data_IF_135493373029
#
_entry.id   IF_135493373029
#
_cell.length_a   1.000
_cell.length_b   1.000
_cell.length_c   1.000
_cell.angle_alpha   90.00
_cell.angle_beta   90.00
_cell.angle_gamma   90.00
#
_symmetry.space_group_name_H-M   'P 1'
#
loop_
_entity.id
_entity.type
_entity.pdbx_description
1 polymer ?
#
# COMPACT_ATOMS: atom_id res chain seq x y z
N UNK A 1 6.44 -49.79 -3.74
CA UNK A 1 6.37 -48.64 -4.91
C UNK A 1 5.98 -47.65 -4.54
N UNK A 2 6.88 -46.97 -4.18
CA UNK A 2 7.29 -45.56 -3.72
C UNK A 2 6.62 -44.69 -4.68
N UNK A 3 5.93 -43.84 -4.00
CA UNK A 3 4.90 -42.51 -4.85
C UNK A 3 5.63 -41.28 -4.56
N UNK A 4 6.16 -41.12 -5.75
CA UNK A 4 7.10 -39.75 -5.70
C UNK A 4 5.97 -38.86 -5.42
N UNK A 5 5.84 -38.36 -4.51
CA UNK A 5 4.76 -36.89 -4.63
C UNK A 5 5.66 -36.12 -5.28
N UNK A 6 5.42 -35.49 -6.41
CA UNK A 6 5.74 -34.48 -7.21
C UNK A 6 5.29 -33.30 -6.65
N UNK A 7 5.85 -32.48 -5.61
CA UNK A 7 5.43 -30.77 -4.70
C UNK A 7 5.85 -30.18 -6.08
N UNK A 8 5.00 -29.75 -6.72
CA UNK A 8 4.69 -29.12 -7.48
C UNK A 8 4.69 -27.38 -6.69
N UNK A 9 5.62 -26.50 -7.53
CA UNK A 9 5.94 -25.68 -6.35
C UNK A 9 4.61 -24.66 -6.55
N UNK A 10 3.76 -24.08 -5.46
CA UNK A 10 2.91 -23.01 -5.53
C UNK A 10 3.52 -21.74 -6.13
N UNK A 11 3.19 -21.48 -6.81
CA UNK A 11 3.47 -19.76 -7.68
C UNK A 11 2.44 -18.73 -6.86
N UNK A 12 3.29 -17.58 -6.42
CA UNK A 12 2.79 -16.78 -5.89
C UNK A 12 3.26 -15.29 -5.72
N UNK A 13 1.73 -14.78 -6.38
CA UNK A 13 2.12 -13.20 -6.47
C UNK A 13 1.79 -12.19 -5.21
N UNK A 14 2.51 -10.98 -5.29
CA UNK A 14 2.26 -10.19 -3.77
C UNK A 14 1.69 -9.47 -4.84
N UNK A 15 0.83 -8.32 -3.99
CA UNK A 15 0.29 -7.07 -4.85
C UNK A 15 0.47 -6.31 -3.02
N UNK A 16 1.02 -4.67 -3.72
CA UNK A 16 0.80 -4.08 -2.22
C UNK A 16 0.37 -2.90 -2.62
N UNK A 17 -0.45 -2.76 -2.09
CA UNK A 17 -0.97 -1.19 -1.85
C UNK A 17 0.07 -0.32 -1.19
N UNK A 18 1.09 0.22 -1.66
CA UNK A 18 1.71 1.57 -1.37
C UNK A 18 1.82 2.63 -0.31
N UNK A 19 0.44 3.25 -0.38
CA UNK A 19 -0.08 4.04 0.73
C UNK A 19 -0.20 3.29 2.05
N UNK A 20 -1.19 2.09 1.77
CA UNK A 20 -1.47 1.39 3.41
C UNK A 20 -0.07 0.52 3.83
N UNK A 21 0.53 0.03 3.14
CA UNK A 21 1.81 -0.06 3.18
C UNK A 21 2.90 1.07 3.69
N UNK A 22 2.83 1.58 3.24
CA UNK A 22 3.98 3.12 4.33
C UNK A 22 3.12 3.84 5.40
N UNK A 23 1.95 3.63 5.46
CA UNK A 23 1.03 4.25 6.90
C UNK A 23 1.35 3.53 7.86
N UNK A 24 1.03 1.50 7.40
CA UNK A 24 1.10 0.83 8.33
C UNK A 24 2.58 0.57 9.19
N UNK A 25 3.36 1.10 8.03
CA UNK A 25 5.44 0.45 8.37
C UNK A 25 5.85 1.46 9.70
N UNK A 26 5.02 2.60 9.03
CA UNK A 26 5.51 4.07 9.96
C UNK A 26 4.87 3.70 12.02
N UNK A 27 3.79 3.02 11.94
CA UNK A 27 3.06 3.12 12.45
C UNK A 27 3.55 1.89 13.35
N UNK A 28 4.11 0.99 12.81
CA UNK A 28 4.20 -0.40 13.64
C UNK A 28 5.95 0.12 13.99
N UNK A 29 6.76 0.25 13.08
CA UNK A 29 8.25 0.79 13.28
C UNK A 29 8.41 1.82 14.81
N UNK A 30 7.76 2.79 14.71
CA UNK A 30 7.74 4.15 14.95
C UNK A 30 8.74 5.42 14.23
N UNK A 31 9.00 4.66 13.27
CA UNK A 31 10.38 5.65 12.74
C UNK A 31 9.83 6.74 12.34
N UNK A 32 10.49 7.64 13.23
CA UNK A 32 10.40 9.67 12.67
C UNK A 32 11.35 10.01 11.46
N UNK A 33 12.70 9.08 11.32
CA UNK A 33 12.97 9.40 10.02
C UNK A 33 13.13 8.39 9.11
N UNK A 34 12.16 8.62 8.29
CA UNK A 34 11.56 6.89 7.08
C UNK A 34 12.97 7.33 6.01
N UNK A 35 13.89 6.16 6.04
CA UNK A 35 14.98 6.06 4.95
C UNK A 35 14.19 4.89 4.03
N UNK A 36 14.72 5.40 2.85
CA UNK A 36 14.49 4.70 1.65
C UNK A 36 14.90 3.50 1.32
N UNK A 37 15.93 3.13 1.43
CA UNK A 37 16.57 1.79 1.49
C UNK A 37 16.36 0.80 2.47
N UNK A 38 16.02 1.58 4.10
CA UNK A 38 15.32 0.64 5.12
C UNK A 38 13.88 0.08 4.95
N UNK A 39 12.93 0.87 4.64
CA UNK A 39 11.80 0.94 3.86
C UNK A 39 11.62 0.05 2.35
N UNK A 40 12.19 0.08 1.71
CA UNK A 40 12.39 -1.45 0.55
C UNK A 40 13.08 -3.04 0.99
N UNK A 41 14.06 -2.22 1.59
CA UNK A 41 14.38 -3.97 2.15
C UNK A 41 13.12 -4.63 3.16
N UNK A 42 12.76 -3.49 4.31
CA UNK A 42 11.42 -4.31 4.94
C UNK A 42 10.42 -4.76 4.18
N UNK A 43 10.12 -4.38 3.26
CA UNK A 43 8.51 -4.71 2.20
C UNK A 43 9.43 -5.48 1.43
N UNK A 44 10.71 -5.78 1.20
CA UNK A 44 11.02 -7.04 0.23
C UNK A 44 10.98 -8.23 1.45
N UNK A 45 11.53 -7.81 2.78
CA UNK A 45 11.65 -9.27 3.81
C UNK A 45 10.58 -9.54 3.74
N UNK A 46 9.14 -8.91 4.21
CA UNK A 46 8.05 -8.86 4.49
C UNK A 46 7.33 -9.56 3.49
N UNK A 47 7.38 -9.26 2.16
CA UNK A 47 6.89 -10.05 0.58
C UNK A 47 7.41 -11.65 1.07
N UNK A 48 8.95 -12.02 1.16
CA UNK A 48 9.84 -13.42 1.30
C UNK A 48 9.33 -13.74 2.35
N UNK A 49 8.68 -13.47 3.38
CA UNK A 49 8.22 -14.17 4.77
C UNK A 49 7.07 -14.83 4.34
N UNK A 50 6.17 -14.02 3.72
CA UNK A 50 5.29 -15.20 3.06
C UNK A 50 5.46 -16.25 2.59
N UNK A 51 6.65 -16.43 1.80
CA UNK A 51 6.75 -17.65 0.63
C UNK A 51 7.44 -18.33 2.22
N UNK A 52 7.96 -18.80 2.98
CA UNK A 52 8.82 -19.15 3.90
C UNK A 52 7.82 -20.11 4.74
N UNK A 53 6.37 -19.65 5.07
CA UNK A 53 5.28 -20.07 6.01
C UNK A 53 5.53 -21.21 6.25
N UNK A 54 5.44 -22.23 5.39
CA UNK A 54 4.64 -23.69 5.54
C UNK A 54 6.01 -24.59 5.36
N UNK A 55 6.59 -24.94 6.11
CA UNK A 55 7.43 -25.83 6.59
C UNK A 55 7.06 -26.87 5.15
N UNK A 56 6.61 -27.40 4.41
CA UNK A 56 5.77 -28.27 4.06
C UNK A 56 5.67 -28.18 2.62
N UNK A 57 5.38 -26.56 2.52
CA UNK A 57 4.87 -26.34 0.75
C UNK A 57 6.16 -25.61 0.51
N UNK A 58 6.75 -25.77 -0.39
CA UNK A 58 7.38 -24.79 -1.62
C UNK A 58 6.71 -23.68 -2.39
N UNK A 59 6.64 -22.21 -2.10
CA UNK A 59 6.59 -20.86 -3.00
C UNK A 59 7.05 -20.71 -3.97
N UNK A 60 6.77 -20.48 -4.91
CA UNK A 60 7.94 -19.52 -5.41
C UNK A 60 6.95 -18.34 -6.14
N UNK A 61 8.37 -17.23 -5.81
CA UNK A 61 7.71 -15.85 -5.69
C UNK A 61 7.34 -15.57 -7.71
N UNK A 62 6.37 -15.50 -8.07
CA UNK A 62 5.72 -15.20 -9.65
C UNK A 62 6.35 -13.82 -9.73
N UNK A 63 5.86 -12.44 -8.74
CA UNK A 63 5.91 -11.29 -8.70
C UNK A 63 5.98 -10.60 -7.87
N UNK A 64 6.20 -9.43 -6.96
CA UNK A 64 5.44 -8.42 -6.12
C UNK A 64 5.01 -7.32 -6.74
N UNK A 65 4.14 -6.61 -7.16
CA UNK A 65 3.55 -5.83 -7.56
C UNK A 65 3.21 -4.42 -6.79
N UNK A 66 4.09 -3.41 -6.36
CA UNK A 66 3.81 -2.19 -5.61
C UNK A 66 3.08 -1.24 -6.51
N UNK A 67 2.17 -0.93 -5.70
CA UNK A 67 1.24 0.51 -6.78
C UNK A 67 0.96 1.16 -5.50
N UNK A 68 1.17 2.57 -6.41
CA UNK A 68 1.14 3.81 -5.73
C UNK A 68 1.17 5.00 -6.94
N UNK A 69 1.62 6.21 -6.23
CA UNK A 69 1.35 7.32 -7.42
C UNK A 69 2.66 8.57 -7.85
N UNK A 70 2.92 8.23 -8.70
CA UNK A 70 4.20 9.10 -8.58
C UNK A 70 3.87 10.44 -7.61
N UNK A 71 5.47 10.75 -7.37
CA UNK A 71 4.41 11.76 -6.13
C UNK A 71 4.30 13.24 -7.24
N UNK A 72 3.62 14.48 -6.15
CA UNK A 72 3.54 15.47 -7.21
C UNK A 72 4.65 16.60 -6.85
N UNK A 73 4.79 17.35 -8.07
CA UNK A 73 6.29 17.94 -8.53
C UNK A 73 6.08 19.12 -8.68
N UNK A 74 5.08 19.58 -8.57
CA UNK A 74 4.68 21.08 -9.14
C UNK A 74 4.92 21.97 -8.45
N UNK A 75 4.80 23.49 -8.41
CA UNK A 75 5.03 24.47 -7.60
C UNK A 75 3.14 24.99 -6.76
N UNK A 76 2.94 25.38 -6.25
CA UNK A 76 1.99 26.03 -5.88
C UNK A 76 2.22 26.71 -4.96
N UNK A 77 0.58 27.91 -4.90
CA UNK A 77 0.88 29.02 -3.59
C UNK A 77 0.28 28.87 -2.43
N UNK A 78 0.89 28.84 -1.46
CA UNK A 78 -0.44 28.62 -0.16
C UNK A 78 -1.09 30.05 -0.39
N UNK A 79 -2.28 29.81 0.15
CA UNK A 79 -3.35 30.84 -0.35
C UNK A 79 -3.81 31.76 0.85
N UNK A 80 -2.88 31.22 1.78
CA UNK A 80 -2.87 32.57 3.36
C UNK A 80 -2.06 33.04 3.28
N UNK A 81 -0.52 32.74 3.09
CA UNK A 81 0.84 33.46 3.30
C UNK A 81 0.52 33.84 1.45
N UNK A 82 0.32 33.61 0.27
CA UNK A 82 1.21 33.55 -0.83
C UNK A 82 2.71 32.93 -1.19
N UNK A 83 3.18 32.48 -0.21
CA UNK A 83 4.14 31.51 -0.74
C UNK A 83 4.26 30.47 -1.48
N UNK A 84 5.59 30.72 -2.21
CA UNK A 84 5.19 29.44 -3.02
C UNK A 84 6.08 28.03 -2.60
N UNK A 85 5.30 26.47 -2.48
CA UNK A 85 5.76 25.55 -2.53
C UNK A 85 6.37 24.48 -4.15
N UNK A 86 7.25 24.85 -3.64
CA UNK A 86 7.91 23.57 -4.59
C UNK A 86 7.67 22.30 -4.22
N UNK A 87 6.61 21.23 -4.88
CA UNK A 87 6.44 19.66 -3.66
C UNK A 87 7.49 18.94 -4.33
N UNK A 88 8.34 19.28 -5.80
CA UNK A 88 9.18 18.21 -5.82
C UNK A 88 10.89 18.81 -5.53
N UNK A 89 10.37 19.42 -4.11
CA UNK A 89 11.60 19.51 -3.23
C UNK A 89 11.32 19.58 -1.48
N UNK A 90 9.71 18.19 -1.93
CA UNK A 90 9.58 18.70 -0.14
C UNK A 90 10.60 16.77 -0.01
N UNK A 91 10.47 16.79 1.58
CA UNK A 91 10.90 15.57 1.88
C UNK A 91 10.38 14.13 1.75
N UNK A 92 8.89 14.39 1.54
CA UNK A 92 7.93 13.75 0.72
C UNK A 92 7.99 12.80 -0.38
N UNK A 93 8.10 14.35 -1.07
CA UNK A 93 8.58 13.73 -2.90
C UNK A 93 10.18 12.89 -2.91
N UNK A 94 11.08 13.24 -2.39
CA UNK A 94 12.71 12.78 -2.16
C UNK A 94 12.51 11.84 -1.24
N UNK A 95 11.77 11.32 -0.66
CA UNK A 95 11.56 10.02 -0.32
C UNK A 95 10.98 8.71 -0.76
N UNK A 96 9.83 9.59 -1.64
CA UNK A 96 9.24 8.89 -2.59
C UNK A 96 9.73 7.92 -3.92
N UNK A 97 10.21 9.05 -4.11
CA UNK A 97 11.41 8.99 -5.65
C UNK A 97 12.20 7.96 -5.30
N UNK A 98 13.34 8.08 -4.38
CA UNK A 98 14.09 7.37 -3.74
C UNK A 98 13.72 5.81 -3.56
N UNK A 99 12.51 6.02 -2.58
CA UNK A 99 11.92 4.50 -2.63
C UNK A 99 11.37 3.67 -4.00
N UNK A 100 11.33 4.12 -4.84
CA UNK A 100 10.47 3.63 -6.07
C UNK A 100 11.98 3.42 -6.72
N UNK A 101 13.19 3.95 -7.14
CA UNK A 101 14.75 3.55 -6.98
C UNK A 101 15.15 2.38 -6.49
N UNK A 102 14.70 2.23 -5.11
CA UNK A 102 15.52 1.00 -4.30
C UNK A 102 14.59 0.15 -4.45
N UNK A 103 13.07 -0.12 -4.75
CA UNK A 103 12.20 -0.90 -5.41
C UNK A 103 12.45 -1.36 -6.17
N UNK A 104 13.20 -0.70 -7.74
CA UNK A 104 13.54 -1.06 -9.19
C UNK A 104 14.75 -1.88 -8.90
N UNK A 105 15.56 -1.60 -8.01
CA UNK A 105 16.54 -2.71 -7.82
C UNK A 105 16.12 -3.99 -7.34
N UNK A 106 14.70 -4.42 -6.80
CA UNK A 106 14.87 -5.36 -6.39
C UNK A 106 14.38 -6.59 -7.25
N UNK A 107 14.99 -7.94 -7.12
CA UNK A 107 14.35 -8.76 -8.18
C UNK A 107 12.77 -9.08 -8.13
N UNK A 108 11.81 -9.46 -9.25
CA UNK A 108 10.36 -9.37 -9.63
C UNK A 108 9.60 -8.71 -8.81
N UNK A 109 10.27 -7.26 -8.52
CA UNK A 109 9.52 -6.13 -8.08
C UNK A 109 9.01 -5.70 -9.26
N UNK A 110 7.54 -5.10 -9.60
CA UNK A 110 7.26 -4.46 -10.59
C UNK A 110 6.55 -3.16 -9.90
N UNK A 111 6.77 -1.59 -10.16
CA UNK A 111 5.87 -1.02 -9.98
C UNK A 111 4.82 -0.58 -10.83
N UNK A 112 3.47 -0.51 -10.24
CA UNK A 112 2.40 0.07 -10.63
C UNK A 112 1.36 1.40 -10.48
N UNK A 113 2.70 2.10 -10.94
CA UNK A 113 2.13 3.35 -11.00
C UNK A 113 0.80 4.35 -11.34
N UNK A 114 -0.30 4.67 -10.69
CA UNK A 114 -1.47 5.58 -10.63
C UNK A 114 -0.69 7.00 -10.98
N UNK A 115 -1.99 7.48 -11.27
CA UNK A 115 -1.68 9.19 -11.07
C UNK A 115 -2.10 9.86 -9.63
N UNK A 116 -1.28 10.71 -9.32
CA UNK A 116 -1.93 11.84 -8.24
C UNK A 116 -2.81 13.12 -9.09
N UNK A 117 -4.04 13.31 -8.76
CA UNK A 117 -4.67 14.13 -9.41
C UNK A 117 -4.19 15.27 -8.35
N UNK A 118 -4.13 16.61 -8.95
CA UNK A 118 -4.08 17.41 -8.00
C UNK A 118 -5.86 18.38 -8.52
N UNK A 119 -6.23 18.11 -7.15
CA UNK A 119 -7.74 18.52 -7.60
C UNK A 119 -7.54 20.10 -7.55
N UNK A 120 -6.48 20.98 -7.39
CA UNK A 120 -6.22 22.57 -7.75
C UNK A 120 -6.49 23.19 -6.48
N UNK A 121 -6.85 22.46 -5.55
CA UNK A 121 -7.88 22.79 -4.43
C UNK A 121 -6.92 22.46 -3.13
N UNK A 122 -6.85 23.61 -1.95
CA UNK A 122 -6.35 23.53 -1.20
C UNK A 122 -7.14 23.18 0.25
N UNK A 123 -7.70 22.91 1.12
CA UNK A 123 -8.30 22.39 1.86
C UNK A 123 -8.06 22.64 3.54
N UNK A 124 -9.05 23.28 4.87
CA UNK A 124 -8.60 23.06 6.03
C UNK A 124 -8.45 21.46 6.52
N UNK A 125 -7.62 21.55 6.75
CA UNK A 125 -8.06 20.20 7.98
C UNK A 125 -8.99 20.01 8.52
N UNK A 126 -9.17 18.55 8.72
CA UNK A 126 -10.51 18.14 9.18
C UNK A 126 -10.90 19.15 10.37
N UNK A 127 -9.93 18.40 11.36
CA UNK A 127 -9.78 18.77 12.92
C UNK A 127 -9.93 20.84 13.11
N UNK A 128 -9.21 21.21 12.41
CA UNK A 128 -9.57 23.07 11.92
C UNK A 128 -11.31 23.17 11.57
N UNK A 129 -11.26 22.51 10.20
CA UNK A 129 -12.62 22.55 10.00
C UNK A 129 -13.57 22.61 11.33
N UNK A 130 -13.68 21.37 11.70
CA UNK A 130 -14.53 20.99 13.22
C UNK A 130 -14.47 22.32 13.92
N UNK A 131 -13.11 22.81 14.54
CA UNK A 131 -12.82 24.13 15.32
C UNK A 131 -13.77 25.10 14.74
N UNK A 132 -13.78 25.22 13.63
CA UNK A 132 -14.23 26.34 12.91
C UNK A 132 -15.61 26.80 12.81
N UNK A 133 -16.34 25.39 12.65
CA UNK A 133 -17.78 24.79 12.59
C UNK A 133 -18.39 25.49 14.06
N UNK A 134 -17.68 24.39 14.74
CA UNK A 134 -18.13 24.95 16.41
C UNK A 134 -17.66 26.53 16.86
N UNK A 135 -17.09 27.37 16.39
CA UNK A 135 -16.59 28.91 17.15
C UNK A 135 -16.20 28.79 18.00
N UNK A 136 -15.02 27.77 18.15
CA UNK A 136 -13.71 27.87 18.71
C UNK A 136 -12.85 28.50 18.32
N UNK A 137 -12.45 28.50 16.93
CA UNK A 137 -11.66 29.50 16.26
C UNK A 137 -11.91 30.47 15.21
N UNK A 138 -11.36 31.36 14.36
CA UNK A 138 -11.79 32.08 13.18
C UNK A 138 -10.84 31.69 12.09
N UNK A 139 -11.32 32.39 10.85
CA UNK A 139 -10.63 32.18 9.32
C UNK A 139 -9.43 32.83 10.16
N UNK A 140 -9.33 34.22 10.86
CA UNK A 140 -7.72 35.00 10.67
C UNK A 140 -7.18 34.17 12.05
N UNK A 141 -7.42 32.97 12.87
CA UNK A 141 -6.53 32.22 13.63
C UNK A 141 -6.00 31.72 12.78
N UNK A 142 -6.30 31.03 11.54
CA UNK A 142 -5.63 29.68 10.67
C UNK A 142 -4.20 30.15 10.22
N UNK A 143 -3.44 29.35 10.12
CA UNK A 143 -2.02 29.56 10.00
C UNK A 143 -1.32 28.43 8.54
N UNK A 144 -0.35 28.58 8.24
CA UNK A 144 0.02 27.63 6.69
C UNK A 144 -0.30 26.18 7.04
N UNK A 145 0.02 26.22 8.71
CA UNK A 145 0.17 24.51 9.30
C UNK A 145 -1.48 24.01 8.78
N UNK A 146 -2.22 25.06 9.10
CA UNK A 146 -3.62 24.85 9.00
C UNK A 146 -4.66 23.90 8.01
N UNK A 147 -3.70 24.46 6.77
CA UNK A 147 -4.25 24.03 5.45
C UNK A 147 -3.28 23.14 4.58
N UNK A 148 -3.71 22.39 3.78
CA UNK A 148 -2.82 21.25 2.94
C UNK A 148 -3.65 21.23 1.48
N UNK A 149 -2.59 20.73 0.29
CA UNK A 149 -3.07 20.57 -1.03
C UNK A 149 -3.95 19.50 -1.07
N UNK A 150 -4.98 19.42 -1.61
CA UNK A 150 -6.17 17.98 -2.11
C UNK A 150 -5.56 17.35 -2.65
N UNK A 151 -4.54 15.63 -2.63
CA UNK A 151 -4.24 15.74 -3.86
C UNK A 151 -5.31 14.01 -3.10
N UNK A 152 -5.70 13.53 -4.57
CA UNK A 152 -6.36 12.84 -5.29
C UNK A 152 -5.50 11.12 -5.60
N UNK A 153 -5.29 10.07 -4.93
CA UNK A 153 -4.63 8.89 -5.67
C UNK A 153 -6.12 8.54 -6.79
N UNK A 154 -5.82 8.44 -7.61
CA UNK A 154 -6.58 7.59 -8.91
C UNK A 154 -5.77 6.62 -9.31
N UNK A 155 -6.68 5.79 -9.50
CA UNK A 155 -6.18 4.31 -10.68
C UNK A 155 -5.69 3.47 -9.80
N UNK A 156 -5.51 2.94 -8.70
CA UNK A 156 -4.52 2.72 -7.70
C UNK A 156 -4.89 1.19 -7.29
N UNK A 157 -6.41 1.41 -6.87
CA UNK A 157 -7.26 1.04 -6.09
C UNK A 157 -7.85 -0.61 -7.57
N UNK A 158 -8.15 0.71 -8.50
CA UNK A 158 -8.59 -0.18 -9.76
C UNK A 158 -7.69 -1.33 -10.86
N UNK A 159 -5.90 -0.71 -10.47
CA UNK A 159 -5.31 -1.62 -10.72
C UNK A 159 -5.15 -2.31 -10.09
N UNK A 160 -4.94 -2.85 -9.07
CA UNK A 160 -5.11 -3.94 -8.30
C UNK A 160 -5.89 -4.84 -8.58
N UNK A 161 -7.29 -4.04 -8.77
CA UNK A 161 -8.68 -5.17 -8.59
C UNK A 161 -8.36 -5.66 -10.24
N UNK A 162 -7.56 -5.05 -11.56
CA UNK A 162 -7.55 -5.68 -12.62
C UNK A 162 -6.49 -6.47 -12.70
N UNK A 163 -5.69 -6.61 -12.24
CA UNK A 163 -4.35 -7.48 -12.08
C UNK A 163 -4.79 -8.66 -11.22
N UNK A 164 -5.03 -8.29 -10.09
CA UNK A 164 -5.95 -9.42 -9.60
C UNK A 164 -6.79 -10.02 -10.37
N UNK A 165 -7.80 -9.98 -11.56
CA UNK A 165 -8.44 -10.90 -12.25
C UNK A 165 -7.84 -11.07 -13.23
N UNK A 166 -6.43 -10.40 -14.26
CA UNK A 166 -6.05 -10.94 -14.92
C UNK A 166 -4.96 -12.00 -14.61
N UNK A 167 -4.62 -11.78 -13.67
CA UNK A 167 -3.85 -12.98 -13.09
C UNK A 167 -4.41 -14.55 -12.66
N UNK A 168 -5.74 -14.22 -12.06
CA UNK A 168 -6.41 -15.35 -11.72
C UNK A 168 -6.91 -15.73 -13.14
N UNK A 169 -7.50 -15.31 -13.77
CA UNK A 169 -8.28 -15.36 -15.00
C UNK A 169 -7.13 -16.31 -16.00
N UNK A 170 -5.65 -15.51 -15.96
CA UNK A 170 -4.94 -16.42 -16.97
C UNK A 170 -4.23 -17.74 -16.30
N UNK A 171 -4.64 -17.88 -14.61
CA UNK A 171 -4.15 -19.10 -14.22
C UNK A 171 -2.41 -19.16 -14.22
N UNK A 172 -2.02 -17.56 -13.60
CA UNK A 172 -0.72 -17.51 -13.57
C UNK A 172 -0.23 -18.00 -12.03
N UNK A 173 -0.73 -17.87 -11.38
CA UNK A 173 -0.53 -18.53 -9.96
C UNK A 173 -1.32 -18.93 -9.14
N UNK A 174 -1.11 -19.70 -8.47
CA UNK A 174 -1.62 -20.65 -7.24
C UNK A 174 -2.07 -19.75 -6.52
N UNK A 175 -1.45 -18.74 -6.30
CA UNK A 175 -1.51 -18.16 -4.63
C UNK A 175 -1.40 -16.68 -4.99
N UNK A 176 -2.05 -15.08 -4.45
CA UNK A 176 -1.99 -14.30 -4.28
C UNK A 176 -2.02 -13.93 -2.79
N UNK A 177 -1.10 -12.87 -2.66
CA UNK A 177 -0.91 -12.12 -0.96
C UNK A 177 -1.35 -10.80 -1.21
N UNK A 178 -2.11 -10.19 -1.02
CA UNK A 178 -2.86 -8.96 -0.77
C UNK A 178 -2.46 -8.56 0.62
N UNK A 179 -1.31 -7.00 0.32
CA UNK A 179 -1.26 -6.01 1.34
C UNK A 179 -1.91 -4.96 1.20
N UNK A 180 -2.99 -4.97 1.93
CA UNK A 180 -4.21 -3.96 2.37
C UNK A 180 -5.48 -3.90 3.12
N UNK A 181 -5.42 -3.02 3.12
CA UNK A 181 -6.84 -3.01 4.16
C UNK A 181 -8.44 -2.23 3.82
N UNK A 182 -8.21 -2.22 2.53
CA UNK A 182 -9.53 -1.82 1.88
C UNK A 182 -10.33 -2.93 1.83
N UNK A 183 -12.11 -2.81 2.13
CA UNK A 183 -13.07 -3.46 1.63
C UNK A 183 -12.99 -3.20 -0.05
N UNK A 184 -12.83 -2.52 -0.46
CA UNK A 184 -13.29 -2.60 -2.18
C UNK A 184 -12.81 -3.90 -3.06
N UNK A 185 -10.98 -4.66 -2.22
CA UNK A 185 -11.27 -5.72 -2.92
C UNK A 185 -11.84 -7.03 -2.78
N UNK A 186 -12.77 -6.75 -2.08
CA UNK A 186 -14.01 -8.03 -2.06
C UNK A 186 -13.94 -8.88 -3.55
N UNK A 187 -14.20 -7.29 -4.44
CA UNK A 187 -14.95 -8.26 -5.57
C UNK A 187 -13.61 -9.18 -6.23
N UNK A 188 -12.58 -8.29 -6.46
CA UNK A 188 -11.14 -9.21 -6.74
C UNK A 188 -11.06 -10.49 -6.19
N UNK A 189 -11.18 -10.40 -4.96
CA UNK A 189 -10.80 -11.10 -4.20
C UNK A 189 -11.94 -12.75 -3.98
N UNK A 190 -12.70 -12.49 -4.70
CA UNK A 190 -14.09 -13.09 -4.80
C UNK A 190 -13.84 -13.96 -6.53
N UNK A 191 -13.67 -12.96 -6.75
CA UNK A 191 -12.87 -13.40 -8.54
C UNK A 191 -12.03 -14.62 -8.40
N UNK A 192 -10.99 -14.42 -8.15
CA UNK A 192 -9.68 -15.28 -7.74
C UNK A 192 -9.87 -16.24 -7.43
N UNK A 193 -10.54 -16.38 -5.95
CA UNK A 193 -11.22 -17.39 -5.32
C UNK A 193 -12.00 -18.39 -6.12
N UNK A 194 -13.14 -18.25 -6.97
CA UNK A 194 -13.89 -18.54 -7.52
C UNK A 194 -13.25 -19.20 -9.30
N UNK A 195 -12.11 -18.73 -9.20
CA UNK A 195 -10.72 -19.25 -10.41
C UNK A 195 -10.15 -20.33 -10.11
N UNK A 196 -10.29 -20.74 -8.59
CA UNK A 196 -9.03 -21.64 -7.82
C UNK A 196 -8.19 -21.07 -7.20
N UNK A 197 -7.72 -19.54 -7.18
CA UNK A 197 -6.52 -19.06 -7.09
C UNK A 197 -6.67 -19.18 -5.08
N UNK A 198 -5.86 -19.85 -4.59
CA UNK A 198 -5.67 -19.00 -3.03
C UNK A 198 -5.62 -17.90 -2.78
N UNK A 199 -6.42 -16.97 -2.08
CA UNK A 199 -6.09 -15.94 -1.41
C UNK A 199 -6.16 -14.96 -0.19
N UNK A 200 -5.02 -14.83 -0.01
CA UNK A 200 -4.29 -14.55 1.07
C UNK A 200 -4.56 -12.80 1.41
N UNK A 201 -5.19 -12.20 2.89
CA UNK A 201 -4.62 -11.06 3.21
C UNK A 201 -3.70 -10.56 4.16
N UNK A 202 -2.78 -9.90 3.88
CA UNK A 202 -1.91 -9.15 5.26
C UNK A 202 -2.26 -8.11 5.27
N UNK A 203 -2.95 -7.52 6.10
CA UNK A 203 -3.43 -6.34 6.75
C UNK A 203 -2.38 -5.53 7.74
N UNK A 204 -1.04 -5.51 7.75
CA UNK A 204 -0.55 -5.54 8.52
C UNK A 204 -1.14 -5.04 9.92
N UNK A 205 -1.56 -5.89 10.26
CA UNK A 205 -2.55 -6.01 12.67
C UNK A 205 -3.41 -4.87 12.08
N UNK A 206 -3.81 -4.12 10.87
CA UNK A 206 -4.92 -3.57 10.90
C UNK A 206 -6.20 -4.19 10.96
N UNK A 207 -7.30 -3.95 12.17
CA UNK A 207 -8.53 -4.15 11.94
C UNK A 207 -9.04 -4.31 10.75
N UNK A 208 -9.79 -5.23 9.73
CA UNK A 208 -10.71 -5.55 8.79
C UNK A 208 -11.89 -5.71 8.95
N UNK A 209 -12.59 -5.32 8.26
CA UNK A 209 -14.13 -5.31 7.88
C UNK A 209 -14.52 -6.67 7.57
N UNK A 210 -15.38 -7.13 8.48
CA UNK A 210 -16.13 -8.92 8.08
C UNK A 210 -16.30 -9.24 6.46
N UNK A 211 -16.91 -8.23 6.09
CA UNK A 211 -17.05 -8.79 4.77
C UNK A 211 -16.20 -8.93 3.78
N UNK A 212 -14.59 -8.06 3.97
CA UNK A 212 -13.58 -8.83 3.52
C UNK A 212 -13.00 -9.92 4.05
N UNK A 213 -12.95 -10.28 5.58
CA UNK A 213 -12.58 -11.68 6.35
C UNK A 213 -13.83 -12.78 5.41
N UNK A 214 -14.66 -12.28 4.97
CA UNK A 214 -15.31 -13.76 4.09
C UNK A 214 -15.34 -14.00 2.83
N UNK A 215 -14.23 -13.29 2.58
CA UNK A 215 -13.75 -12.88 1.36
C UNK A 215 -11.97 -13.82 0.83
N UNK A 216 -11.25 -14.04 1.87
CA UNK A 216 -10.34 -14.63 1.88
C UNK A 216 -9.97 -16.26 2.46
N UNK A 217 -9.02 -16.80 1.94
CA UNK A 217 -9.04 -17.61 2.22
C UNK A 217 -7.62 -17.98 3.55
N UNK A 218 -7.32 -16.58 4.12
CA UNK A 218 -6.26 -16.71 5.28
C UNK A 218 -5.92 -15.45 5.55
N UNK A 219 -5.74 -15.39 6.79
CA UNK A 219 -5.25 -14.10 7.11
C UNK A 219 -4.06 -13.99 8.36
N UNK A 220 -2.82 -13.25 7.59
CA UNK A 220 -1.40 -13.07 8.00
C UNK A 220 -0.49 -11.98 7.70
N UNK A 221 -0.40 -11.41 8.81
CA UNK A 221 0.59 -10.09 9.04
C UNK A 221 2.13 -10.78 9.37
N UNK A 222 2.85 -10.63 8.48
CA UNK A 222 4.30 -11.33 8.56
C UNK A 222 5.69 -10.33 9.80
N UNK A 223 5.15 -9.00 9.32
CA UNK A 223 5.95 -7.99 9.98
C UNK A 223 5.77 -7.87 11.72
N UNK A 224 6.76 -8.22 12.21
CA UNK A 224 6.52 -8.28 13.81
C UNK A 224 5.97 -6.83 14.32
N UNK A 225 4.91 -6.85 15.15
CA UNK A 225 4.51 -6.00 16.00
C UNK A 225 5.23 -5.88 17.25
N UNK A 226 5.70 -4.77 17.47
CA UNK A 226 6.34 -4.26 18.65
C UNK A 226 5.60 -3.88 19.77
N UNK A 227 4.87 -4.71 20.29
CA UNK A 227 3.93 -4.80 21.66
C UNK A 227 5.25 -3.98 22.61
N UNK A 228 4.85 -2.75 23.16
CA UNK A 228 5.28 -2.01 24.30
C UNK A 228 5.23 -3.08 25.52
N UNK A 229 6.44 -3.73 25.74
CA UNK A 229 6.39 -3.87 27.30
C UNK A 229 6.03 -3.00 28.41
#
# INVERSE_FOLDING_TARGET
>A
MSIFFIHTMKKTAILVDGAFFLRRYRNIIKDTSPDPVKTANALWTMCMLHLYKEKNEKFNLYRIFYYDCLPYDKKQHNPLTGKAIDFSKTETHQFQVALFEELRKKRKVALRLGILEDGNKWIIKPEKTKALLKGNITVKDLTENDIQFDFKQKMVDMKIGIDIASIALKKQVDQIILIAGDSDFVPAAKLARREGVDFLLDPMWNPIKPNLFEHIDGLYSTLKYKTRK
#
